data_IF_028787609493
#
_entry.id   IF_028787609493
#
_cell.length_a   1.000
_cell.length_b   1.000
_cell.length_c   1.000
_cell.angle_alpha   90.00
_cell.angle_beta   90.00
_cell.angle_gamma   90.00
#
_symmetry.space_group_name_H-M   'P 1'
#
loop_
_entity.id
_entity.type
_entity.pdbx_description
1 polymer ?
#
# COMPACT_ATOMS: atom_id res chain seq x y z
N UNK A 1 0.24 -2.95 -30.77
CA UNK A 1 0.83 -1.29 -29.67
C UNK A 1 0.18 -2.04 -28.10
N UNK A 2 1.10 -2.57 -27.26
CA UNK A 2 1.07 -2.89 -26.24
C UNK A 2 1.05 -1.77 -24.92
N UNK A 3 -0.25 -0.92 -24.54
CA UNK A 3 -0.36 -0.33 -23.50
C UNK A 3 0.04 -1.16 -22.00
N UNK A 4 1.52 -0.38 -21.81
CA UNK A 4 2.58 -0.93 -20.85
C UNK A 4 2.23 -0.40 -19.25
N UNK A 5 0.67 -0.60 -18.84
CA UNK A 5 0.66 -0.37 -17.56
C UNK A 5 1.20 -0.76 -16.42
N UNK A 6 2.46 0.12 -15.96
CA UNK A 6 3.35 -1.05 -14.79
C UNK A 6 4.73 -0.96 -15.12
N UNK A 7 5.36 -0.59 -16.56
CA UNK A 7 6.88 -1.01 -16.10
C UNK A 7 7.21 -0.26 -15.67
N UNK A 8 7.10 1.34 -15.25
CA UNK A 8 7.68 2.18 -14.83
C UNK A 8 7.41 2.44 -13.14
N UNK A 9 8.12 1.98 -12.07
CA UNK A 9 7.84 2.45 -10.66
C UNK A 9 7.84 3.36 -10.29
N UNK A 10 8.26 4.30 -11.10
CA UNK A 10 8.36 5.67 -10.29
C UNK A 10 6.76 6.17 -10.41
N UNK A 11 5.78 5.62 -11.52
CA UNK A 11 4.48 6.21 -11.64
C UNK A 11 3.71 5.57 -9.80
N UNK A 12 4.33 4.56 -10.10
CA UNK A 12 3.21 3.75 -9.05
C UNK A 12 3.97 4.83 -7.70
N UNK A 13 5.32 5.38 -7.41
CA UNK A 13 6.15 6.09 -6.82
C UNK A 13 5.34 7.75 -6.56
N UNK A 14 5.09 8.28 -7.97
CA UNK A 14 4.25 9.33 -7.71
C UNK A 14 3.14 9.53 -7.21
N UNK A 15 1.91 8.18 -7.76
CA UNK A 15 0.52 8.14 -7.31
C UNK A 15 0.61 7.51 -6.07
N UNK A 16 1.38 7.34 -5.32
CA UNK A 16 1.74 6.83 -3.80
C UNK A 16 1.84 8.53 -3.06
N UNK A 17 2.35 9.17 -3.58
CA UNK A 17 2.92 10.14 -3.05
C UNK A 17 1.51 11.23 -3.02
N UNK A 18 0.61 11.17 -4.50
CA UNK A 18 -0.53 11.82 -4.24
C UNK A 18 -1.06 11.43 -3.63
N UNK A 19 -1.33 10.39 -2.86
CA UNK A 19 -2.00 9.69 -2.48
C UNK A 19 -1.89 10.69 -0.58
N UNK A 20 -0.92 10.92 -0.65
CA UNK A 20 -0.78 11.71 0.71
C UNK A 20 -0.96 12.85 0.86
N UNK A 21 -1.48 13.53 -0.16
CA UNK A 21 -2.17 14.71 -0.38
C UNK A 21 -3.67 14.52 -0.19
N UNK A 22 -4.26 13.61 -0.15
CA UNK A 22 -5.67 13.23 -0.05
C UNK A 22 -5.89 12.84 1.54
N UNK A 23 -4.70 12.72 2.13
CA UNK A 23 -4.43 12.57 3.73
C UNK A 23 -4.50 14.46 3.84
N UNK A 24 -3.63 14.92 3.25
CA UNK A 24 -3.42 16.24 4.17
C UNK A 24 -4.43 17.53 3.81
N UNK A 25 -4.67 17.43 2.61
CA UNK A 25 -5.53 18.10 2.34
C UNK A 25 -6.76 18.34 3.45
N UNK A 26 -7.86 16.87 3.55
CA UNK A 26 -8.49 17.34 4.56
C UNK A 26 -8.46 18.13 5.83
N UNK A 27 -7.78 17.85 6.97
CA UNK A 27 -7.08 18.31 7.99
C UNK A 27 -6.77 19.96 7.71
N UNK A 28 -6.02 20.40 6.14
CA UNK A 28 -5.59 21.45 6.21
C UNK A 28 -7.36 22.25 6.00
N UNK A 29 -8.08 21.83 5.01
CA UNK A 29 -9.37 22.75 4.54
C UNK A 29 -9.88 22.79 6.16
N UNK A 30 -10.41 22.31 6.98
CA UNK A 30 -10.69 21.93 7.97
C UNK A 30 -10.12 22.83 9.04
N UNK A 31 -8.93 22.94 9.27
CA UNK A 31 -7.92 23.94 10.38
C UNK A 31 -8.62 25.59 9.69
N UNK A 32 -9.10 25.51 8.33
CA UNK A 32 -9.20 27.25 7.93
C UNK A 32 -11.03 27.16 8.23
N UNK A 33 -11.46 25.99 7.98
CA UNK A 33 -13.16 26.22 8.42
C UNK A 33 -12.88 26.51 9.68
N UNK A 34 -12.65 25.36 10.57
CA UNK A 34 -12.64 25.66 11.85
C UNK A 34 -12.09 27.16 12.85
N UNK A 35 -11.11 27.52 12.34
CA UNK A 35 -9.90 28.66 12.54
C UNK A 35 -9.26 28.02 13.72
N UNK A 36 -9.08 26.73 13.48
CA UNK A 36 -8.18 25.91 14.52
C UNK A 36 -6.34 25.77 13.90
N UNK A 37 -5.64 25.55 14.44
CA UNK A 37 -4.41 25.56 14.41
C UNK A 37 -3.93 24.00 12.92
N UNK A 38 -3.71 23.98 12.33
CA UNK A 38 -3.50 22.69 11.34
C UNK A 38 -2.55 21.90 12.20
N UNK A 39 -1.76 21.99 13.29
CA UNK A 39 -1.06 20.99 13.80
C UNK A 39 -2.82 20.58 14.71
N UNK A 40 -3.38 20.77 15.17
CA UNK A 40 -4.33 20.80 15.86
C UNK A 40 -5.62 19.30 15.49
N UNK A 41 -5.70 19.97 14.21
CA UNK A 41 -6.32 18.91 13.73
C UNK A 41 -5.55 17.55 12.55
N UNK A 42 -4.15 17.93 12.52
CA UNK A 42 -3.46 16.78 12.05
C UNK A 42 -3.36 15.68 13.67
N UNK A 43 -3.04 15.89 14.44
CA UNK A 43 -3.38 15.35 16.03
C UNK A 43 -4.70 14.67 16.08
N UNK A 44 -5.48 15.30 15.33
CA UNK A 44 -7.28 14.57 15.70
C UNK A 44 -7.29 13.51 14.38
N UNK A 45 -6.37 13.39 13.34
CA UNK A 45 -6.52 12.26 12.45
C UNK A 45 -5.50 11.47 12.67
N UNK A 46 -4.86 11.83 14.24
CA UNK A 46 -4.26 10.68 14.24
C UNK A 46 -2.51 10.74 14.38
N UNK A 47 -2.19 12.07 13.75
CA UNK A 47 -0.81 12.43 13.84
C UNK A 47 0.02 12.67 14.90
N UNK A 48 0.59 11.85 16.06
CA UNK A 48 0.58 12.36 17.15
C UNK A 48 2.12 11.59 16.77
N UNK A 49 3.22 12.72 17.28
CA UNK A 49 4.30 12.65 17.94
C UNK A 49 4.55 10.52 18.19
N UNK A 50 5.43 10.12 17.60
CA UNK A 50 5.72 8.79 17.69
C UNK A 50 6.39 8.55 19.22
N UNK A 51 5.14 7.99 20.01
CA UNK A 51 5.14 8.10 21.33
C UNK A 51 6.47 6.78 21.34
N UNK A 52 6.94 6.60 22.53
CA UNK A 52 8.09 6.49 22.62
C UNK A 52 7.85 4.93 22.12
N UNK A 53 9.30 4.19 21.42
CA UNK A 53 9.27 2.77 21.05
C UNK A 53 9.11 2.01 22.27
N UNK A 54 7.98 1.53 22.67
CA UNK A 54 8.23 0.18 24.08
C UNK A 54 8.05 -1.20 23.31
N UNK A 55 8.60 -2.13 24.20
CA UNK A 55 8.65 -3.51 23.77
C UNK A 55 7.79 -4.21 22.59
N UNK A 56 6.13 -3.75 23.43
CA UNK A 56 5.23 -4.09 22.42
C UNK A 56 4.91 -3.27 20.94
N UNK A 57 5.57 -2.75 20.45
CA UNK A 57 5.69 -2.13 18.74
C UNK A 57 6.97 -3.62 18.30
N UNK A 58 8.07 -3.37 19.14
CA UNK A 58 8.46 -4.30 18.46
C UNK A 58 8.06 -6.10 18.17
N UNK A 59 7.24 -6.22 18.67
CA UNK A 59 6.46 -7.59 18.62
C UNK A 59 5.79 -7.81 17.16
N UNK A 60 5.32 -6.40 16.99
CA UNK A 60 4.31 -5.41 16.33
C UNK A 60 5.00 -5.93 14.73
N UNK A 61 6.38 -5.38 14.64
CA UNK A 61 7.02 -5.15 13.60
C UNK A 61 7.55 -6.34 13.08
N UNK A 62 8.03 -7.28 14.55
CA UNK A 62 8.38 -8.71 14.28
C UNK A 62 7.43 -9.56 13.48
N UNK A 63 5.93 -9.62 13.99
CA UNK A 63 4.69 -10.15 13.38
C UNK A 63 4.64 -9.61 12.08
N UNK A 64 5.03 -8.35 11.43
CA UNK A 64 4.65 -7.84 10.17
C UNK A 64 5.47 -8.88 9.66
N UNK A 65 6.96 -8.77 9.47
CA UNK A 65 8.05 -8.72 9.18
C UNK A 65 7.88 -10.87 9.00
N UNK A 66 7.04 -11.46 10.20
CA UNK A 66 6.47 -12.75 9.94
C UNK A 66 5.54 -12.96 8.89
N UNK A 67 4.86 -11.77 8.88
CA UNK A 67 3.29 -11.95 7.89
C UNK A 67 4.26 -11.86 6.01
N UNK A 68 5.18 -10.78 6.46
CA UNK A 68 5.77 -10.69 4.86
C UNK A 68 6.65 -11.56 4.33
N UNK A 69 7.26 -12.53 5.32
CA UNK A 69 7.72 -14.03 5.08
C UNK A 69 6.85 -14.97 4.23
N UNK A 70 5.52 -15.07 5.38
CA UNK A 70 4.41 -16.60 4.78
C UNK A 70 3.95 -15.37 3.42
N UNK A 71 3.34 -14.28 3.38
CA UNK A 71 2.94 -14.09 1.71
C UNK A 71 3.89 -14.21 0.96
N UNK A 72 5.30 -14.00 0.99
CA UNK A 72 6.70 -14.05 -0.33
C UNK A 72 6.67 -15.61 -0.03
N UNK A 73 6.46 -16.47 0.64
CA UNK A 73 6.18 -17.89 0.72
C UNK A 73 5.42 -18.76 0.01
N UNK A 74 4.13 -17.94 0.07
CA UNK A 74 3.09 -18.18 -0.25
C UNK A 74 2.58 -17.52 -1.94
N UNK A 75 3.12 -16.78 -2.12
CA UNK A 75 3.12 -15.91 -3.35
C UNK A 75 3.42 -16.83 -4.80
N UNK A 76 4.23 -17.70 -4.53
CA UNK A 76 4.36 -18.56 -5.79
C UNK A 76 3.28 -20.05 -6.06
N UNK A 77 2.70 -20.40 -4.84
CA UNK A 77 1.71 -21.23 -4.94
C UNK A 77 0.71 -20.25 -5.30
N UNK A 78 0.07 -19.62 -5.06
CA UNK A 78 -0.79 -18.34 -5.79
C UNK A 78 -0.72 -18.43 -6.72
N UNK A 79 0.13 -17.91 -6.95
CA UNK A 79 0.35 -17.84 -8.85
C UNK A 79 0.54 -18.89 -9.59
N UNK A 80 0.64 -20.26 -9.08
CA UNK A 80 0.63 -21.34 -9.67
C UNK A 80 -0.82 -21.70 -9.75
N UNK A 81 -1.58 -21.54 -8.57
CA UNK A 81 -3.04 -21.70 -8.25
C UNK A 81 -3.63 -21.23 -9.57
N UNK A 82 -3.63 -19.99 -9.92
CA UNK A 82 -4.22 -18.80 -11.18
C UNK A 82 -4.25 -19.09 -12.27
N UNK A 83 -2.36 -19.47 -12.53
CA UNK A 83 -2.25 -20.32 -13.62
C UNK A 83 -3.09 -21.75 -13.89
N UNK A 84 -3.05 -22.50 -12.65
CA UNK A 84 -3.84 -23.47 -13.34
C UNK A 84 -5.52 -23.00 -12.92
N UNK A 85 -6.02 -22.66 -12.86
CA UNK A 85 -7.29 -22.31 -12.56
C UNK A 85 -7.62 -21.34 -13.72
N UNK A 86 -6.49 -20.77 -14.68
CA UNK A 86 -6.79 -19.94 -16.09
C UNK A 86 -6.66 -20.83 -16.98
N UNK A 87 -6.12 -21.71 -16.92
CA UNK A 87 -5.82 -23.24 -18.07
C UNK A 87 -7.17 -24.23 -18.18
N UNK A 88 -8.10 -24.42 -16.72
CA UNK A 88 -9.11 -24.83 -16.66
C UNK A 88 -10.50 -24.37 -17.49
N UNK A 89 -10.51 -22.76 -16.63
CA UNK A 89 -11.63 -21.65 -16.99
C UNK A 89 -11.48 -21.59 -18.63
N UNK A 90 -10.33 -20.95 -19.48
CA UNK A 90 -10.06 -20.70 -20.28
C UNK A 90 -9.53 -21.44 -21.64
N UNK A 91 -8.71 -22.25 -21.14
CA UNK A 91 -8.31 -23.42 -21.80
C UNK A 91 -6.17 -23.08 -22.21
N UNK A 92 -5.79 -23.92 -22.75
CA UNK A 92 -4.37 -23.87 -22.85
C UNK A 92 -3.65 -22.49 -23.70
N UNK A 93 -4.59 -22.93 -24.85
CA UNK A 93 -4.21 -21.71 -25.91
C UNK A 93 -4.39 -20.07 -25.41
N UNK A 94 -5.61 -19.74 -24.41
CA UNK A 94 -5.59 -18.78 -23.86
C UNK A 94 -4.38 -18.14 -22.88
N UNK A 95 -3.70 -19.10 -22.18
CA UNK A 95 -2.63 -18.90 -21.43
C UNK A 95 -1.01 -18.84 -22.07
N UNK A 96 -1.30 -19.97 -23.11
CA UNK A 96 -0.20 -19.78 -24.37
C UNK A 96 0.39 -17.88 -24.88
N UNK A 97 -1.32 -17.61 -25.59
CA UNK A 97 -0.98 -16.24 -26.02
C UNK A 97 -1.08 -15.17 -24.88
N UNK A 98 -1.39 -15.70 -23.97
CA UNK A 98 -0.69 -14.74 -22.40
C UNK A 98 0.59 -14.36 -22.39
N UNK A 99 1.29 -15.81 -22.21
CA UNK A 99 2.36 -16.12 -22.16
C UNK A 99 3.25 -15.51 -23.42
N UNK A 100 2.86 -15.53 -24.20
CA UNK A 100 3.01 -14.70 -25.75
C UNK A 100 3.12 -13.20 -25.35
N UNK A 101 2.89 -12.12 -24.60
CA UNK A 101 2.76 -11.10 -24.18
C UNK A 101 2.25 -10.22 -24.82
N UNK A 102 1.07 -10.78 -25.28
CA UNK A 102 0.02 -10.02 -26.44
C UNK A 102 -1.21 -9.02 -25.25
N UNK A 103 -0.83 -9.21 -23.89
CA UNK A 103 -0.96 -7.93 -22.43
C UNK A 103 0.30 -8.30 -21.96
N UNK A 104 0.89 -7.10 -21.79
CA UNK A 104 2.43 -7.69 -20.91
C UNK A 104 1.91 -7.60 -19.55
N UNK A 105 1.78 -8.47 -19.09
CA UNK A 105 1.78 -8.16 -17.33
C UNK A 105 3.05 -8.62 -16.70
N UNK A 106 3.86 -7.95 -17.17
CA UNK A 106 5.26 -7.76 -16.44
C UNK A 106 5.36 -7.46 -15.40
N UNK A 107 5.71 -8.20 -13.93
CA UNK A 107 5.39 -7.35 -12.58
C UNK A 107 5.65 -6.25 -12.63
N UNK A 108 5.82 -5.14 -11.96
CA UNK A 108 7.01 -3.90 -12.12
C UNK A 108 8.03 -4.59 -11.35
N UNK A 109 9.09 -4.52 -11.83
CA UNK A 109 10.14 -4.21 -10.94
C UNK A 109 11.34 -3.39 -10.23
N UNK A 110 10.81 -3.27 -9.12
CA UNK A 110 11.48 -1.83 -8.67
C UNK A 110 12.87 -2.42 -8.58
N UNK A 111 14.04 -1.32 -8.63
CA UNK A 111 15.32 -1.24 -7.55
C UNK A 111 14.87 -1.59 -5.99
N UNK A 112 15.92 -2.04 -5.71
CA UNK A 112 16.03 -2.12 -4.10
C UNK A 112 15.62 -0.50 -3.37
N UNK A 113 16.14 0.28 -4.61
CA UNK A 113 16.02 1.72 -3.78
C UNK A 113 14.06 2.15 -3.61
N UNK A 114 13.39 1.91 -4.79
CA UNK A 114 12.40 2.33 -5.23
C UNK A 114 11.57 1.34 -4.32
N UNK A 115 12.26 0.37 -4.19
CA UNK A 115 10.92 -0.85 -3.73
C UNK A 115 10.96 -0.10 -1.54
N UNK A 116 12.12 0.22 -1.38
CA UNK A 116 12.36 0.79 -0.47
C UNK A 116 11.45 2.25 0.31
N UNK A 117 11.81 3.23 -0.95
CA UNK A 117 11.17 4.15 -0.81
C UNK A 117 9.27 3.81 -0.93
N UNK A 118 8.64 2.93 -1.66
CA UNK A 118 7.15 2.67 -1.70
C UNK A 118 6.75 1.96 -0.71
N UNK A 119 7.98 0.93 0.34
CA UNK A 119 7.30 0.54 1.45
C UNK A 119 7.45 1.98 3.16
N UNK A 120 8.31 2.29 2.73
CA UNK A 120 8.36 3.81 3.76
C UNK A 120 6.70 4.69 3.46
N UNK A 121 6.64 4.80 2.30
CA UNK A 121 5.56 5.60 1.68
C UNK A 121 4.57 4.78 2.19
N UNK A 122 3.94 3.61 2.06
CA UNK A 122 2.64 2.66 2.38
C UNK A 122 2.70 2.53 3.93
N UNK A 123 3.66 2.69 4.47
CA UNK A 123 3.39 2.54 6.13
C UNK A 123 3.13 3.93 6.72
N UNK A 124 3.68 4.86 6.07
CA UNK A 124 2.95 6.48 6.62
C UNK A 124 1.43 6.32 6.15
N UNK A 125 0.72 6.14 5.29
CA UNK A 125 -0.42 6.02 4.49
C UNK A 125 -0.82 4.98 5.31
N UNK A 126 -0.88 3.83 5.62
CA UNK A 126 -1.89 2.81 6.45
C UNK A 126 -1.57 3.43 7.40
N UNK A 127 -0.73 3.54 8.03
CA UNK A 127 -0.37 4.12 9.86
C UNK A 127 -1.81 5.23 10.05
N UNK A 128 -1.58 6.33 9.22
CA UNK A 128 -2.76 7.19 9.08
C UNK A 128 -3.59 6.82 8.98
N UNK A 129 -4.43 6.20 8.23
CA UNK A 129 -5.51 5.97 7.60
C UNK A 129 -5.99 5.00 9.08
N UNK A 130 -5.21 3.87 9.06
CA UNK A 130 -6.06 2.93 10.28
C UNK A 130 -5.73 3.77 11.69
N UNK A 131 -5.24 4.33 12.12
CA UNK A 131 -5.96 5.37 13.34
C UNK A 131 -6.51 6.47 12.99
N UNK A 132 -6.86 6.67 11.70
CA UNK A 132 -8.23 7.90 11.40
C UNK A 132 -8.88 7.16 11.44
N UNK A 133 -9.56 6.13 11.42
CA UNK A 133 -10.65 4.69 10.83
C UNK A 133 -10.68 4.50 12.50
N UNK A 134 -9.73 4.16 13.41
CA UNK A 134 -10.20 3.78 14.78
C UNK A 134 -10.44 4.54 15.11
N UNK A 135 -10.35 6.15 15.61
CA UNK A 135 -10.48 6.95 15.96
C UNK A 135 -11.97 7.28 15.48
N UNK A 136 -12.48 7.38 14.61
CA UNK A 136 -14.16 7.86 14.16
C UNK A 136 -15.14 6.67 14.52
N UNK A 137 -14.57 5.56 14.44
CA UNK A 137 -15.14 4.33 14.82
C UNK A 137 -15.67 3.80 15.89
N UNK A 138 -13.97 3.50 17.00
CA UNK A 138 -14.52 3.01 17.70
C UNK A 138 -14.15 4.01 19.09
N UNK A 139 -13.34 5.02 19.25
CA UNK A 139 -13.35 6.14 19.62
C UNK A 139 -14.81 7.30 19.66
N UNK A 140 -16.16 6.32 20.34
CA UNK A 140 -16.99 7.41 20.20
C UNK A 140 -16.88 7.95 21.57
N UNK A 141 -16.39 9.25 21.95
CA UNK A 141 -16.65 10.87 22.37
C UNK A 141 -18.27 10.17 22.83
#
# INVERSE_FOLDING_TARGET
>A
MTIQIGENPWILISLTFLEILFIIIPPYIASKIEKTKFKDQLIIIGFHKLRSLKSEKILEIVSGIGLGILFWVLAPYLNHFFYFLSQKLFGNEFVQQAEQGTISTLPINPSYIQLTIAIIQQIFIISICEEAFFRSFLIKK
#
